data_IF_391617187486
#
_entry.id   IF_391617187486
#
_cell.length_a   1.000
_cell.length_b   1.000
_cell.length_c   1.000
_cell.angle_alpha   90.00
_cell.angle_beta   90.00
_cell.angle_gamma   90.00
#
_symmetry.space_group_name_H-M   'P 1'
#
loop_
_entity.id
_entity.type
_entity.pdbx_description
1 polymer ?
#
# COMPACT_ATOMS: atom_id res chain seq x y z
N UNK A 1 22.58 5.07 -26.98
CA UNK A 1 22.74 5.93 -26.68
C UNK A 1 22.60 6.03 -25.41
N UNK A 2 23.21 5.69 -24.22
CA UNK A 2 22.61 5.22 -23.06
C UNK A 2 24.01 5.86 -22.16
N UNK A 3 23.79 6.98 -21.81
CA UNK A 3 24.12 7.82 -20.31
C UNK A 3 25.25 7.25 -19.46
N UNK A 4 25.69 6.55 -18.97
CA UNK A 4 26.11 5.83 -17.82
C UNK A 4 27.43 6.78 -17.29
N UNK A 5 27.47 8.23 -16.90
CA UNK A 5 28.16 8.71 -15.80
C UNK A 5 27.41 9.79 -15.26
N UNK A 6 27.37 9.52 -14.00
CA UNK A 6 27.35 10.12 -12.65
C UNK A 6 27.90 9.15 -11.81
N UNK A 7 29.21 9.29 -11.14
CA UNK A 7 29.61 8.80 -9.99
C UNK A 7 29.61 9.95 -8.46
N UNK A 8 28.79 9.14 -7.61
CA UNK A 8 29.04 8.95 -6.20
C UNK A 8 28.20 10.64 -5.64
N UNK A 9 28.36 11.52 -5.92
CA UNK A 9 27.66 12.25 -5.62
C UNK A 9 26.07 12.34 -6.21
N UNK A 10 25.67 12.05 -7.56
CA UNK A 10 24.41 11.80 -8.17
C UNK A 10 23.82 10.80 -6.77
N UNK A 11 24.53 9.97 -6.75
CA UNK A 11 23.78 8.79 -5.75
C UNK A 11 23.61 9.59 -4.37
N UNK A 12 24.62 9.94 -3.62
CA UNK A 12 24.39 10.86 -1.98
C UNK A 12 22.93 11.52 -2.38
N UNK A 13 22.97 12.01 -3.63
CA UNK A 13 21.61 12.92 -3.60
C UNK A 13 20.02 12.41 -4.13
N UNK A 14 20.52 11.36 -4.78
CA UNK A 14 19.47 10.65 -5.29
C UNK A 14 18.79 9.79 -3.89
N UNK A 15 20.07 9.37 -3.21
CA UNK A 15 19.65 8.63 -1.74
C UNK A 15 18.82 9.21 -1.06
N UNK A 16 19.84 10.88 -1.10
CA UNK A 16 19.04 11.97 0.04
C UNK A 16 17.23 12.27 -0.35
N UNK A 17 17.10 12.16 -1.74
CA UNK A 17 15.97 12.49 -2.16
C UNK A 17 15.12 11.32 -2.12
N UNK A 18 15.52 10.23 -1.93
CA UNK A 18 14.25 8.66 -1.73
C UNK A 18 14.10 8.67 -0.56
N UNK A 19 14.95 9.41 0.25
CA UNK A 19 14.92 9.28 1.80
C UNK A 19 13.51 10.16 2.11
N UNK A 20 14.09 11.40 1.69
CA UNK A 20 12.85 12.39 1.84
C UNK A 20 11.40 12.14 1.29
N UNK A 21 11.43 11.52 0.09
CA UNK A 21 10.52 11.53 -0.60
C UNK A 21 10.07 10.63 0.11
N UNK A 22 10.56 9.04 0.25
CA UNK A 22 10.10 8.36 1.49
C UNK A 22 9.36 8.65 2.79
N UNK A 23 10.05 9.32 3.29
CA UNK A 23 9.89 9.94 4.77
C UNK A 23 8.07 11.00 5.05
N UNK A 24 8.04 11.48 3.41
CA UNK A 24 7.28 12.42 2.77
C UNK A 24 5.73 11.51 2.76
N UNK A 25 6.32 10.17 1.61
CA UNK A 25 5.06 9.15 1.35
C UNK A 25 4.87 8.09 3.13
N UNK A 26 5.71 8.03 4.00
CA UNK A 26 5.17 7.37 4.99
C UNK A 26 4.48 8.24 5.88
N UNK A 27 5.04 8.96 6.25
CA UNK A 27 4.24 10.37 6.43
C UNK A 27 2.67 10.76 6.12
N UNK A 28 2.32 11.03 4.40
CA UNK A 28 1.32 11.16 3.59
C UNK A 28 0.63 9.58 3.65
N UNK A 29 1.61 8.52 3.43
CA UNK A 29 0.49 7.69 3.39
C UNK A 29 0.04 6.76 5.10
N UNK A 30 0.89 7.16 5.97
CA UNK A 30 0.13 6.80 7.44
C UNK A 30 -0.91 7.91 7.78
N UNK A 31 -0.57 9.18 7.22
CA UNK A 31 -1.43 10.72 7.97
C UNK A 31 -3.08 10.42 6.63
N UNK A 32 -2.65 9.99 5.68
CA UNK A 32 -3.84 9.04 4.42
C UNK A 32 -4.08 7.97 5.20
N UNK A 33 -3.94 7.92 5.78
CA UNK A 33 -4.24 6.84 6.59
C UNK A 33 -5.74 6.76 6.29
N UNK A 34 -6.36 5.81 5.36
CA UNK A 34 -7.41 5.75 4.56
C UNK A 34 -8.62 5.40 5.38
N UNK A 35 -8.68 5.83 6.76
CA UNK A 35 -10.20 5.68 7.69
C UNK A 35 -11.36 4.52 6.30
N UNK A 36 -11.38 5.02 5.10
CA UNK A 36 -12.35 5.02 4.26
C UNK A 36 -11.48 3.73 3.55
N UNK A 37 -10.59 3.21 3.38
CA UNK A 37 -10.22 1.86 2.69
C UNK A 37 -10.06 0.95 3.74
N UNK A 38 -9.81 1.14 5.12
CA UNK A 38 -10.13 0.52 6.43
C UNK A 38 -10.74 0.19 6.62
N UNK A 39 -11.49 1.17 6.52
CA UNK A 39 -13.68 0.47 7.16
C UNK A 39 -14.19 -0.03 5.83
N UNK A 40 -13.83 0.37 4.81
CA UNK A 40 -14.56 -0.78 3.87
C UNK A 40 -13.45 -1.63 3.60
N UNK A 41 -12.57 -2.02 3.89
CA UNK A 41 -11.53 -3.15 4.05
C UNK A 41 -12.37 -4.13 5.13
N UNK A 42 -12.96 -3.48 6.33
CA UNK A 42 -13.24 -4.24 7.26
C UNK A 42 -14.65 -4.92 6.90
N UNK A 43 -15.22 -3.94 6.14
CA UNK A 43 -16.90 -4.12 5.71
C UNK A 43 -16.60 -5.28 4.66
N UNK A 44 -15.78 -5.40 4.05
CA UNK A 44 -15.40 -6.05 2.91
C UNK A 44 -15.19 -7.83 3.27
N UNK A 45 -14.38 -7.38 4.11
CA UNK A 45 -13.91 -8.51 4.96
C UNK A 45 -15.35 -9.34 5.37
N UNK A 46 -16.05 -8.79 6.35
CA UNK A 46 -17.31 -9.15 7.01
C UNK A 46 -18.33 -9.63 6.00
N UNK A 47 -18.61 -8.95 4.95
CA UNK A 47 -19.42 -9.65 3.88
C UNK A 47 -19.07 -10.48 3.26
N UNK A 48 -17.56 -10.84 3.18
CA UNK A 48 -16.78 -11.91 2.57
C UNK A 48 -17.05 -13.07 3.51
N UNK A 49 -16.63 -12.87 4.52
CA UNK A 49 -16.79 -14.08 5.75
C UNK A 49 -18.57 -14.69 5.72
N UNK A 50 -19.65 -13.67 5.67
CA UNK A 50 -20.86 -13.82 6.13
C UNK A 50 -21.31 -14.59 4.71
N UNK A 51 -20.74 -14.26 3.13
CA UNK A 51 -21.17 -15.18 2.39
C UNK A 51 -20.96 -16.23 2.17
N UNK A 52 -19.50 -16.23 2.59
CA UNK A 52 -18.84 -17.81 2.92
C UNK A 52 -19.11 -18.53 3.76
N UNK A 53 -19.89 -18.48 4.76
CA UNK A 53 -20.59 -19.16 5.56
C UNK A 53 -21.68 -19.86 5.18
N UNK A 54 -22.68 -18.21 4.86
CA UNK A 54 -23.87 -18.87 4.08
C UNK A 54 -23.70 -19.80 2.82
N UNK A 55 -22.76 -19.38 2.04
CA UNK A 55 -22.53 -20.54 0.83
C UNK A 55 -22.22 -21.72 0.95
N UNK A 56 -21.27 -22.23 2.06
CA UNK A 56 -21.02 -23.55 2.53
C UNK A 56 -21.99 -24.25 3.39
N UNK A 57 -22.88 -23.62 3.81
CA UNK A 57 -24.50 -23.77 5.16
C UNK A 57 -25.03 -24.26 3.27
N UNK A 58 -25.39 -23.66 1.66
CA UNK A 58 -26.35 -23.99 0.70
C UNK A 58 -25.34 -24.98 -0.04
N UNK A 59 -24.15 -25.54 0.16
CA UNK A 59 -23.35 -25.81 -0.79
C UNK A 59 -23.71 -27.81 -0.10
N UNK A 60 -24.00 -27.35 1.39
CA UNK A 60 -23.63 -28.63 1.74
C UNK A 60 -25.06 -29.53 1.33
N UNK A 61 -26.16 -29.33 0.98
CA UNK A 61 -27.25 -29.51 0.36
C UNK A 61 -27.50 -30.23 -0.53
#
# INVERSE_FOLDING_TARGET
MDNHKDNGLGDKIKGAVSKVKGEAKDQYGNATDNASLQAEGKLDKAKGEFQQRVGEAKDRH
#
